data_IF_718822829597
#
_entry.id   IF_718822829597
#
_cell.length_a   1.000
_cell.length_b   1.000
_cell.length_c   1.000
_cell.angle_alpha   90.00
_cell.angle_beta   90.00
_cell.angle_gamma   90.00
#
_symmetry.space_group_name_H-M   'P 1'
#
loop_
_entity.id
_entity.type
_entity.pdbx_description
1 polymer ?
#
# COMPACT_ATOMS: atom_id res chain seq x y z
N UNK A 1 5.36 -7.88 20.04
CA UNK A 1 4.32 -6.96 19.15
C UNK A 1 5.18 -6.77 17.66
N UNK A 2 4.42 -7.50 16.84
CA UNK A 2 5.08 -7.14 15.04
C UNK A 2 4.88 -5.62 14.57
N UNK A 3 5.66 -4.84 13.84
CA UNK A 3 6.03 -3.57 13.69
C UNK A 3 4.50 -3.39 12.40
N UNK A 4 3.50 -2.41 12.32
CA UNK A 4 2.98 -2.44 11.67
C UNK A 4 2.97 -2.40 10.32
N UNK A 5 4.04 -1.80 9.47
CA UNK A 5 4.23 -2.30 8.38
C UNK A 5 4.41 -3.58 7.95
N UNK A 6 5.37 -4.62 9.28
CA UNK A 6 5.65 -6.14 8.75
C UNK A 6 4.09 -6.75 8.50
N UNK A 7 3.09 -6.55 9.74
CA UNK A 7 2.02 -7.30 9.55
C UNK A 7 0.85 -6.65 8.47
N UNK A 8 1.41 -5.20 7.31
CA UNK A 8 0.75 -5.19 6.09
C UNK A 8 1.21 -6.04 5.17
N UNK A 9 2.49 -6.24 5.17
CA UNK A 9 3.33 -6.37 4.16
C UNK A 9 3.06 -7.91 3.89
N UNK A 10 3.26 -8.76 5.96
CA UNK A 10 2.51 -10.14 5.37
C UNK A 10 1.34 -10.75 5.16
N UNK A 11 0.49 -9.73 5.17
CA UNK A 11 -0.55 -9.88 4.88
C UNK A 11 -1.18 -9.60 3.26
N UNK A 12 -0.10 -9.23 2.57
CA UNK A 12 -0.35 -8.75 1.26
C UNK A 12 -1.50 -6.94 1.09
N UNK A 13 -1.08 -6.88 2.35
CA UNK A 13 -2.18 -5.49 1.89
C UNK A 13 -1.87 -4.43 1.56
N UNK A 14 -0.66 -3.86 1.28
CA UNK A 14 0.14 -3.22 0.75
C UNK A 14 -0.10 -3.41 -0.78
N UNK A 15 -0.64 -4.30 -1.62
CA UNK A 15 -0.78 -4.22 -2.77
C UNK A 15 -2.18 -4.33 -3.26
N UNK A 16 -3.43 -4.86 -2.05
CA UNK A 16 -4.53 -3.89 -1.98
C UNK A 16 -5.08 -2.87 -1.48
N UNK A 17 -6.23 -2.53 -2.06
CA UNK A 17 -7.40 -1.31 -1.81
C UNK A 17 -8.13 -2.05 -1.39
N UNK A 18 -9.14 -1.95 0.05
CA UNK A 18 -9.87 -1.73 0.74
C UNK A 18 -11.31 -1.11 0.56
N UNK A 19 -12.16 -1.61 -0.58
CA UNK A 19 -13.06 -0.98 -1.05
C UNK A 19 -14.13 -1.61 -0.51
N UNK A 20 -15.45 -1.33 0.01
CA UNK A 20 -16.67 -1.57 -0.04
C UNK A 20 -16.83 -2.68 1.25
N UNK A 21 -15.70 -3.17 2.24
CA UNK A 21 -15.59 -4.05 3.48
C UNK A 21 -14.44 -5.25 2.87
N UNK A 22 -14.29 -4.80 1.67
CA UNK A 22 -13.20 -5.73 0.93
C UNK A 22 -11.61 -5.56 0.75
N UNK A 23 -10.69 -6.44 0.51
CA UNK A 23 -9.19 -6.19 0.25
C UNK A 23 -9.87 -6.46 -1.57
N UNK A 24 -9.25 -5.45 -2.62
CA UNK A 24 -9.40 -6.08 -4.03
C UNK A 24 -8.08 -5.10 -4.50
N UNK A 25 -7.78 -5.78 -5.79
CA UNK A 25 -6.66 -5.45 -6.25
C UNK A 25 -7.13 -4.24 -6.99
N UNK A 26 -6.48 -2.88 -6.95
CA UNK A 26 -6.32 -1.99 -7.77
C UNK A 26 -6.37 -1.80 -8.90
N UNK A 27 -7.10 -0.94 -9.87
CA UNK A 27 -7.24 -1.05 -11.14
C UNK A 27 -5.96 -0.45 -11.69
N UNK A 28 -5.64 0.53 -11.05
CA UNK A 28 -4.57 1.16 -11.54
C UNK A 28 -3.03 0.20 -11.39
N UNK A 29 -2.25 0.12 -12.17
CA UNK A 29 -1.26 -0.64 -12.56
C UNK A 29 0.41 0.34 -11.77
N UNK A 30 0.29 1.50 -11.61
CA UNK A 30 1.60 2.17 -10.86
C UNK A 30 1.81 1.67 -9.81
N UNK A 31 3.13 1.61 -9.14
CA UNK A 31 3.20 1.85 -7.90
C UNK A 31 3.92 3.16 -7.52
N UNK A 32 3.83 3.31 -5.77
CA UNK A 32 4.08 4.64 -5.04
C UNK A 32 5.09 3.95 -4.00
N UNK A 33 6.11 5.29 -3.52
CA UNK A 33 6.82 4.68 -2.41
C UNK A 33 6.39 5.80 -1.62
N UNK A 34 6.74 5.40 -0.04
CA UNK A 34 6.47 6.16 0.96
C UNK A 34 7.87 6.53 1.20
N UNK A 35 8.31 7.51 1.36
CA UNK A 35 9.48 7.81 2.12
C UNK A 35 9.81 8.63 3.27
N UNK A 36 10.45 8.17 4.22
CA UNK A 36 10.27 9.00 5.73
C UNK A 36 10.94 10.46 5.58
N UNK A 37 10.49 11.11 5.84
CA UNK A 37 11.22 12.79 6.12
C UNK A 37 12.00 12.81 6.53
N UNK A 38 12.49 12.16 7.88
CA UNK A 38 13.83 12.16 8.54
C UNK A 38 14.88 11.69 8.53
N UNK A 39 14.71 10.70 7.64
CA UNK A 39 15.44 9.77 7.00
C UNK A 39 16.11 10.20 5.38
N UNK A 40 14.91 10.51 4.39
CA UNK A 40 14.89 10.57 3.08
C UNK A 40 14.96 8.98 2.65
N UNK A 41 14.70 8.01 3.57
CA UNK A 41 14.79 6.69 3.15
C UNK A 41 13.42 5.84 2.76
N UNK A 42 13.42 5.24 1.66
CA UNK A 42 11.96 4.46 1.30
C UNK A 42 11.98 3.39 2.14
N UNK A 43 10.55 3.41 2.81
CA UNK A 43 10.05 2.59 4.20
C UNK A 43 8.91 1.88 3.37
N UNK A 44 8.72 2.51 2.64
CA UNK A 44 7.34 0.75 1.70
C UNK A 44 6.94 1.34 0.66
N UNK A 45 6.93 0.49 -0.60
CA UNK A 45 5.77 0.60 -1.93
C UNK A 45 4.69 0.17 -2.11
N UNK A 46 3.89 0.36 -2.51
CA UNK A 46 2.12 -0.21 -2.36
C UNK A 46 1.58 0.32 -4.14
N UNK A 47 0.57 -0.50 -4.16
CA UNK A 47 0.15 0.05 -5.25
C UNK A 47 -0.64 1.26 -5.81
N UNK A 48 -0.63 1.99 -6.70
CA UNK A 48 -1.75 3.29 -6.77
C UNK A 48 -2.92 2.75 -7.69
N UNK A 49 -3.95 3.37 -7.27
CA UNK A 49 -5.59 2.64 -7.84
C UNK A 49 -5.10 4.25 -9.32
N UNK A 50 -6.41 3.86 -9.90
CA UNK A 50 -6.58 5.16 -11.15
C UNK A 50 -7.85 5.63 -10.62
N UNK A 51 -8.25 6.35 -11.73
CA UNK A 51 -10.19 7.17 -11.60
C UNK A 51 -11.20 5.79 -11.24
N UNK A 52 -11.08 4.74 -11.68
CA UNK A 52 -11.72 4.05 -11.60
C UNK A 52 -12.28 3.16 -9.76
N UNK A 53 -10.77 3.54 -9.35
CA UNK A 53 -11.31 3.09 -7.69
C UNK A 53 -11.69 3.91 -6.78
N UNK A 54 -12.17 5.30 -6.94
CA UNK A 54 -12.46 6.29 -6.56
C UNK A 54 -14.08 6.69 -6.84
#
# INVERSE_FOLDING_TARGET
MIAPLEHLSRNGHLEKFFIDGKWLEPRGTAKGVVVNPATEQVVAQFRLGNSEDV
#
